data_IF_105709415978
#
_entry.id   IF_105709415978
#
_cell.length_a   1.000
_cell.length_b   1.000
_cell.length_c   1.000
_cell.angle_alpha   90.00
_cell.angle_beta   90.00
_cell.angle_gamma   90.00
#
_symmetry.space_group_name_H-M   'P 1'
#
loop_
_entity.id
_entity.type
_entity.pdbx_description
1 polymer ?
#
# COMPACT_ATOMS: atom_id res chain seq x y z
N UNK A 1 -17.25 7.40 32.69
CA UNK A 1 -16.46 7.67 32.01
C UNK A 1 -16.19 6.96 31.83
N UNK A 2 -15.58 6.92 31.90
CA UNK A 2 -14.88 7.29 31.60
C UNK A 2 -14.43 6.95 31.85
N UNK A 3 -14.22 6.31 31.23
CA UNK A 3 -13.45 6.06 31.17
C UNK A 3 -12.89 5.33 30.66
N UNK A 4 -12.44 4.72 30.87
CA UNK A 4 -12.29 4.46 30.67
C UNK A 4 -11.96 3.56 30.59
N UNK A 5 -11.85 2.95 30.37
CA UNK A 5 -11.87 2.85 30.31
C UNK A 5 -11.48 1.45 29.49
N UNK A 6 -11.33 1.28 29.41
CA UNK A 6 -11.22 1.24 28.35
C UNK A 6 -10.90 0.80 28.35
N UNK A 7 -11.32 0.97 28.95
CA UNK A 7 -11.24 1.82 28.63
C UNK A 7 -11.21 1.61 28.86
N UNK A 8 -11.42 1.50 29.55
CA UNK A 8 -11.36 2.09 29.33
C UNK A 8 -11.14 2.29 29.51
N UNK A 9 -12.73 1.71 29.39
CA UNK A 9 -11.91 2.08 28.14
C UNK A 9 -11.60 3.76 28.01
N UNK A 10 -11.11 4.18 28.81
CA UNK A 10 -10.64 5.39 28.79
C UNK A 10 -9.97 5.84 27.61
N UNK A 11 -9.68 6.88 27.10
CA UNK A 11 -8.44 7.00 26.09
C UNK A 11 -7.10 7.24 27.19
N UNK A 12 -6.06 7.08 27.00
CA UNK A 12 -5.07 7.25 27.82
C UNK A 12 -4.59 9.22 28.24
N UNK A 13 -4.37 9.52 29.10
CA UNK A 13 -3.97 10.94 29.03
C UNK A 13 -2.95 11.00 28.10
N UNK A 14 -2.60 11.95 27.98
CA UNK A 14 -1.51 12.86 27.56
C UNK A 14 0.11 12.30 28.08
N UNK A 15 0.07 12.38 29.86
CA UNK A 15 1.05 12.01 30.32
C UNK A 15 1.57 10.59 30.38
N UNK A 16 0.45 9.74 30.00
CA UNK A 16 0.40 8.03 30.26
C UNK A 16 0.57 8.24 28.02
N UNK A 17 0.45 8.67 27.29
CA UNK A 17 1.22 8.77 26.27
C UNK A 17 2.82 9.01 25.69
N UNK A 18 2.95 9.96 26.68
CA UNK A 18 4.37 10.17 26.58
C UNK A 18 5.36 9.02 27.14
N UNK A 19 4.99 8.47 28.29
CA UNK A 19 5.63 7.21 29.31
C UNK A 19 5.33 6.50 28.13
N UNK A 20 4.45 6.50 27.38
CA UNK A 20 4.10 5.14 26.11
C UNK A 20 5.75 4.73 25.32
N UNK A 21 5.51 6.51 24.73
CA UNK A 21 6.34 7.05 23.55
C UNK A 21 7.96 6.73 24.34
N UNK A 22 8.09 7.30 25.40
CA UNK A 22 9.48 6.84 26.32
C UNK A 22 10.11 5.49 26.52
N UNK A 23 8.92 4.82 26.38
CA UNK A 23 9.13 3.20 26.76
C UNK A 23 9.39 2.61 25.48
N UNK A 24 8.82 3.15 24.25
CA UNK A 24 9.48 2.93 23.03
C UNK A 24 10.80 3.38 22.24
N UNK A 25 11.03 3.85 23.05
CA UNK A 25 12.13 4.99 22.81
C UNK A 25 13.69 4.29 23.41
N UNK A 26 13.43 3.78 24.80
CA UNK A 26 14.20 2.94 25.77
C UNK A 26 14.08 1.63 25.23
N UNK A 27 13.09 1.04 24.44
CA UNK A 27 12.87 -0.17 23.55
C UNK A 27 13.75 -0.12 22.06
N UNK A 28 13.98 0.82 21.98
CA UNK A 28 14.73 1.15 20.71
C UNK A 28 16.07 0.14 20.66
N UNK A 29 16.61 -0.47 19.49
CA UNK A 29 17.58 -1.36 19.25
C UNK A 29 18.78 -0.50 19.50
N UNK A 30 20.02 -0.76 21.03
CA UNK A 30 20.58 0.30 20.80
C UNK A 30 22.04 -0.64 20.16
N UNK A 31 21.89 -1.69 19.66
CA UNK A 31 22.82 -2.63 18.89
C UNK A 31 23.01 -2.45 17.42
N UNK A 32 24.25 -2.27 17.18
CA UNK A 32 24.07 -1.64 15.45
C UNK A 32 23.39 -3.03 14.68
N UNK A 33 23.15 -4.12 14.87
CA UNK A 33 22.36 -5.39 14.00
C UNK A 33 21.25 -4.56 13.99
N UNK A 34 20.78 -4.46 15.23
CA UNK A 34 19.59 -3.74 15.32
C UNK A 34 18.97 -2.73 14.41
N UNK A 35 20.10 -1.63 14.54
CA UNK A 35 19.61 -0.23 14.24
C UNK A 35 19.64 -0.43 12.74
N UNK A 36 20.69 -1.59 12.09
CA UNK A 36 20.82 -1.63 10.49
C UNK A 36 19.35 -2.55 10.45
N UNK A 37 18.76 -3.50 11.03
CA UNK A 37 17.80 -3.76 10.58
C UNK A 37 16.39 -3.22 10.78
N UNK A 38 16.77 -1.92 11.13
CA UNK A 38 15.59 -0.85 11.20
C UNK A 38 15.37 -0.37 10.15
N UNK A 39 16.38 0.42 9.95
CA UNK A 39 16.93 1.13 8.94
C UNK A 39 16.39 0.28 7.37
N UNK A 40 16.82 -0.70 7.03
CA UNK A 40 16.52 -1.95 6.04
C UNK A 40 14.96 -1.94 6.04
N UNK A 41 14.35 -1.94 6.99
CA UNK A 41 12.71 -2.39 7.23
C UNK A 41 12.23 -1.04 6.62
N UNK A 42 12.93 0.54 6.85
CA UNK A 42 12.01 1.31 6.54
C UNK A 42 12.41 1.83 5.31
N UNK A 43 13.48 1.53 4.63
CA UNK A 43 13.72 1.32 2.75
C UNK A 43 13.15 0.58 2.40
N UNK A 44 12.38 -0.59 2.49
CA UNK A 44 11.69 -1.82 1.89
C UNK A 44 10.28 -1.27 2.16
N UNK A 45 9.81 -0.73 3.28
CA UNK A 45 8.65 -0.18 3.65
C UNK A 45 8.84 1.01 2.42
N UNK A 46 9.35 1.92 2.15
CA UNK A 46 9.39 2.94 1.15
C UNK A 46 8.85 2.60 0.24
N UNK A 47 10.04 1.41 -0.38
CA UNK A 47 9.67 0.93 -1.87
C UNK A 47 8.42 0.23 -2.15
N UNK A 48 7.71 -0.40 -1.22
CA UNK A 48 6.71 -1.16 -1.16
C UNK A 48 5.56 -0.26 -1.09
N UNK A 49 5.54 1.06 -0.72
CA UNK A 49 4.59 1.67 -0.74
C UNK A 49 4.78 2.26 -2.05
N UNK A 50 6.02 2.95 -2.95
CA UNK A 50 6.35 3.46 -4.25
C UNK A 50 5.51 2.01 -5.58
N UNK A 51 5.82 0.50 -5.09
CA UNK A 51 5.06 -0.33 -5.68
C UNK A 51 3.59 0.09 -5.93
N UNK A 52 2.87 0.02 -4.27
CA UNK A 52 1.64 0.06 -4.65
C UNK A 52 0.88 1.61 -5.16
N UNK A 53 1.77 2.30 -5.29
CA UNK A 53 1.54 4.30 -5.21
C UNK A 53 1.42 3.85 -7.00
N UNK A 54 2.43 3.47 -7.45
CA UNK A 54 2.45 2.85 -8.66
C UNK A 54 1.62 2.49 -9.25
N UNK A 55 1.00 0.97 -8.86
CA UNK A 55 -0.09 -0.06 -9.52
C UNK A 55 -1.21 1.02 -9.59
N UNK A 56 -1.73 1.89 -8.25
CA UNK A 56 -2.96 2.36 -8.01
C UNK A 56 -3.17 3.40 -8.88
N UNK A 57 -2.01 4.27 -9.31
CA UNK A 57 -2.10 5.68 -10.23
C UNK A 57 -2.02 5.12 -11.87
N UNK A 58 -1.38 3.77 -12.04
CA UNK A 58 -1.92 3.16 -13.53
C UNK A 58 -3.30 2.72 -13.27
N UNK A 59 -3.96 1.79 -12.67
CA UNK A 59 -4.95 1.72 -12.59
C UNK A 59 -5.82 2.98 -13.31
N UNK A 60 -5.97 3.63 -12.17
CA UNK A 60 -7.25 4.62 -11.74
C UNK A 60 -6.63 5.70 -13.00
N UNK A 61 -5.53 6.04 -13.95
CA UNK A 61 -5.35 6.56 -15.12
C UNK A 61 -6.04 5.92 -16.15
N UNK A 62 -5.99 4.49 -16.34
CA UNK A 62 -6.41 3.72 -17.16
C UNK A 62 -7.71 3.31 -16.85
N UNK A 63 -8.25 3.15 -15.87
CA UNK A 63 -10.07 3.53 -15.91
C UNK A 63 -10.86 4.86 -16.11
N UNK A 64 -9.80 5.76 -15.68
CA UNK A 64 -10.36 7.24 -15.86
C UNK A 64 -10.75 7.33 -17.72
N UNK A 65 -9.66 6.83 -18.25
CA UNK A 65 -9.56 6.81 -19.75
C UNK A 65 -11.04 6.20 -20.51
N UNK A 66 -10.86 4.81 -19.45
CA UNK A 66 -12.14 4.35 -19.90
C UNK A 66 -13.31 4.56 -20.08
N UNK A 67 -13.73 5.75 -18.67
CA UNK A 67 -15.03 6.14 -18.22
C UNK A 67 -14.85 6.85 -19.50
N UNK A 68 -13.93 8.20 -20.04
CA UNK A 68 -13.87 9.01 -20.83
C UNK A 68 -13.30 8.59 -22.09
N UNK A 69 -13.95 7.66 -22.80
CA UNK A 69 -13.58 7.00 -23.97
C UNK A 69 -12.53 7.24 -24.90
N UNK A 70 -11.70 7.57 -24.03
CA UNK A 70 -10.51 7.56 -24.42
C UNK A 70 -10.38 6.34 -25.69
N UNK A 71 -8.98 7.01 -26.59
CA UNK A 71 -8.76 5.63 -27.64
C UNK A 71 -7.56 4.99 -26.87
N UNK A 72 -7.81 4.26 -25.62
CA UNK A 72 -6.73 3.55 -25.28
C UNK A 72 -6.34 2.07 -26.27
N UNK A 73 -5.05 1.72 -26.20
CA UNK A 73 -4.27 1.05 -26.85
C UNK A 73 -4.34 -0.37 -26.03
N UNK A 74 -3.89 -1.91 -26.65
CA UNK A 74 -3.36 -2.85 -26.10
C UNK A 74 -2.42 -2.36 -25.09
N UNK A 75 -1.38 -1.28 -25.68
CA UNK A 75 0.24 -0.70 -24.96
C UNK A 75 -0.50 -0.44 -23.59
N UNK A 76 -1.45 0.33 -23.54
CA UNK A 76 -1.72 0.68 -22.16
C UNK A 76 -2.19 -0.06 -21.46
N UNK A 77 -2.92 -0.86 -21.79
CA UNK A 77 -3.04 -2.33 -20.99
C UNK A 77 -2.03 -3.14 -20.76
N UNK A 78 -1.04 -3.34 -21.06
CA UNK A 78 -0.08 -3.96 -21.12
C UNK A 78 0.84 -3.19 -19.96
N UNK A 79 0.63 -1.76 -19.94
CA UNK A 79 1.53 -1.12 -19.22
C UNK A 79 1.08 -0.93 -17.80
N UNK A 80 -0.29 -1.48 -17.61
CA UNK A 80 -0.88 -1.64 -16.43
C UNK A 80 -0.74 -2.57 -15.87
N UNK A 81 -0.79 -4.11 -16.60
CA UNK A 81 -0.36 -5.19 -16.53
C UNK A 81 0.95 -5.30 -15.91
N UNK A 82 1.66 -4.48 -16.52
CA UNK A 82 3.08 -4.64 -15.74
C UNK A 82 3.22 -4.23 -14.74
N UNK A 83 2.77 -3.09 -14.45
CA UNK A 83 3.13 -2.57 -12.87
C UNK A 83 2.20 -3.40 -12.11
N UNK A 84 1.48 -3.78 -12.10
CA UNK A 84 0.40 -5.36 -11.39
C UNK A 84 1.03 -6.43 -10.98
N UNK A 85 2.08 -7.15 -12.20
CA UNK A 85 2.94 -8.11 -12.25
C UNK A 85 3.82 -7.93 -11.04
N UNK A 86 4.25 -6.17 -11.22
CA UNK A 86 5.80 -5.88 -10.49
C UNK A 86 5.39 -5.38 -9.10
N UNK A 87 4.19 -5.61 -8.84
CA UNK A 87 3.79 -5.40 -7.49
C UNK A 87 3.37 -6.54 -7.15
N UNK A 88 3.06 -7.65 -7.79
CA UNK A 88 2.87 -9.21 -7.45
C UNK A 88 4.31 -9.85 -7.19
N UNK A 89 5.20 -9.53 -8.18
CA UNK A 89 6.41 -9.88 -7.75
C UNK A 89 7.43 -9.63 -6.64
N UNK A 90 7.36 -8.52 -6.59
CA UNK A 90 7.80 -7.98 -5.35
C UNK A 90 7.17 -8.38 -3.67
N UNK A 91 5.97 -8.64 -3.61
CA UNK A 91 5.49 -9.26 -2.71
C UNK A 91 4.59 -8.14 -1.97
N UNK A 92 3.93 -7.30 -2.79
CA UNK A 92 3.25 -6.40 -2.29
C UNK A 92 2.16 -6.51 -2.17
N UNK A 93 1.39 -7.49 -2.93
CA UNK A 93 0.24 -8.03 -3.23
C UNK A 93 0.38 -9.40 -3.45
N UNK A 94 -0.62 -10.08 -3.10
CA UNK A 94 -0.71 -11.30 -3.40
C UNK A 94 -1.10 -11.75 -5.35
N UNK A 95 -0.84 -12.90 -5.28
CA UNK A 95 -1.14 -13.24 -6.97
C UNK A 95 -2.42 -12.90 -7.06
N UNK A 96 -2.90 -13.79 -6.44
CA UNK A 96 -4.62 -13.59 -6.48
C UNK A 96 -5.21 -12.03 -6.50
N UNK A 97 -4.78 -11.37 -5.24
CA UNK A 97 -5.66 -9.64 -5.53
C UNK A 97 -4.71 -9.47 -6.89
N UNK A 98 -3.62 -9.87 -7.44
CA UNK A 98 -3.28 -9.15 -9.27
C UNK A 98 -3.59 -9.42 -10.05
N UNK A 99 -4.49 -11.39 -10.25
CA UNK A 99 -5.41 -11.46 -11.04
C UNK A 99 -6.35 -10.77 -11.09
N UNK A 100 -7.15 -10.56 -9.85
CA UNK A 100 -7.91 -9.77 -9.56
C UNK A 100 -8.19 -8.47 -10.59
N UNK A 101 -7.38 -7.57 -9.84
CA UNK A 101 -7.06 -6.37 -10.46
C UNK A 101 -6.92 -6.40 -12.37
N UNK A 102 -6.15 -7.22 -12.65
CA UNK A 102 -5.74 -7.23 -13.83
C UNK A 102 -7.17 -7.45 -14.99
N UNK A 103 -7.96 -8.57 -14.55
CA UNK A 103 -9.11 -9.22 -14.58
C UNK A 103 -10.09 -7.89 -14.33
N UNK A 104 -10.28 -7.02 -13.54
CA UNK A 104 -10.99 -5.73 -13.34
C UNK A 104 -11.10 -4.94 -14.70
N UNK A 105 -9.52 -4.74 -14.86
CA UNK A 105 -8.95 -3.58 -15.88
C UNK A 105 -9.14 -4.41 -17.23
N UNK A 106 -9.15 -5.34 -17.62
CA UNK A 106 -9.25 -6.36 -18.59
C UNK A 106 -11.10 -6.21 -19.35
N UNK A 107 -11.61 -6.34 -18.19
CA UNK A 107 -13.24 -5.78 -18.46
C UNK A 107 -13.32 -4.65 -18.56
N UNK A 108 -12.68 -3.75 -18.20
CA UNK A 108 -12.84 -2.37 -18.64
C UNK A 108 -12.55 -2.07 -20.05
N UNK A 109 -11.81 -2.67 -20.64
CA UNK A 109 -10.65 -2.32 -21.81
C UNK A 109 -12.07 -2.95 -22.38
N UNK A 110 -12.52 -4.27 -22.37
CA UNK A 110 -13.43 -4.67 -23.49
C UNK A 110 -14.35 -4.09 -23.94
N UNK A 111 -14.99 -3.53 -22.59
CA UNK A 111 -16.55 -2.60 -22.62
C UNK A 111 -16.01 -1.44 -24.15
N UNK A 112 -15.00 -0.73 -23.69
CA UNK A 112 -14.47 0.72 -24.82
C UNK A 112 -14.54 -0.53 -26.19
N UNK A 113 -14.13 -1.90 -26.45
CA UNK A 113 -14.34 -1.98 -27.85
C UNK A 113 -15.44 -2.48 -28.17
N UNK A 114 -16.51 -2.51 -27.47
CA UNK A 114 -18.20 -3.30 -27.66
C UNK A 114 -18.75 -1.59 -27.45
#
# INVERSE_FOLDING_TARGET
MAVNHWVVGSSPTLGELILFISNLYFSMPIKKSAIKAMNRSQVLAKRNYDFKLRMKMAMKKFLKGVEAKAALTVEDLSKVFKAIDKAAKVGVIKKRNAARKKARVSKAFDTLKN
#
